data_IF_762835466868
#
_entry.id   IF_762835466868
#
_cell.length_a   1.000
_cell.length_b   1.000
_cell.length_c   1.000
_cell.angle_alpha   90.00
_cell.angle_beta   90.00
_cell.angle_gamma   90.00
#
_symmetry.space_group_name_H-M   'P 1'
#
loop_
_entity.id
_entity.type
_entity.pdbx_description
1 polymer ?
#
# COMPACT_ATOMS: atom_id res chain seq x y z
N UNK A 1 -5.11 -3.29 -22.37
CA UNK A 1 -5.24 -3.18 -21.02
C UNK A 1 -4.34 -4.20 -19.80
N UNK A 2 -3.27 -5.07 -20.34
CA UNK A 2 -1.99 -5.36 -19.59
C UNK A 2 -0.79 -4.95 -19.80
N UNK A 3 -0.82 -4.39 -20.68
CA UNK A 3 0.61 -3.46 -21.02
C UNK A 3 0.22 -1.91 -20.49
N UNK A 4 -0.63 -1.45 -20.56
CA UNK A 4 -0.76 0.01 -19.65
C UNK A 4 -0.31 -0.49 -18.07
N UNK A 5 -1.29 -1.62 -17.38
CA UNK A 5 -0.90 -2.02 -15.91
C UNK A 5 0.58 -2.05 -15.83
N UNK A 6 1.10 -2.88 -17.03
CA UNK A 6 2.74 -2.86 -17.14
C UNK A 6 3.38 -1.33 -16.38
N UNK A 7 2.95 -0.83 -17.26
CA UNK A 7 3.76 0.59 -17.38
C UNK A 7 3.96 1.48 -16.03
N UNK A 8 2.19 1.17 -16.04
CA UNK A 8 2.15 2.00 -13.89
C UNK A 8 2.63 1.54 -13.28
N UNK A 9 2.28 0.26 -12.76
CA UNK A 9 3.03 -0.86 -12.48
C UNK A 9 4.81 -0.26 -11.86
N UNK A 10 5.42 -0.45 -13.18
CA UNK A 10 6.82 -0.11 -12.96
C UNK A 10 7.42 1.56 -12.89
N UNK A 11 6.42 2.28 -13.39
CA UNK A 11 6.84 3.67 -12.79
C UNK A 11 6.58 3.85 -11.46
N UNK A 12 5.21 3.26 -10.17
CA UNK A 12 5.08 3.62 -9.28
C UNK A 12 6.11 2.54 -8.23
N UNK A 13 6.55 1.39 -9.22
CA UNK A 13 7.49 0.45 -8.39
C UNK A 13 9.00 0.95 -8.23
N UNK A 14 9.39 1.86 -8.91
CA UNK A 14 10.51 2.89 -9.50
C UNK A 14 10.23 3.95 -8.16
N UNK A 15 8.84 4.67 -7.88
CA UNK A 15 8.72 5.91 -7.44
C UNK A 15 8.65 5.36 -5.46
N UNK A 16 7.83 4.42 -5.14
CA UNK A 16 7.99 4.01 -4.31
C UNK A 16 9.44 2.98 -3.36
N UNK A 17 10.55 2.34 -4.53
CA UNK A 17 11.62 1.74 -4.01
C UNK A 17 12.55 3.54 -3.56
N UNK A 18 12.58 3.94 -4.48
CA UNK A 18 13.23 5.51 -4.54
C UNK A 18 12.92 6.21 -3.07
N UNK A 19 11.67 6.19 -2.62
CA UNK A 19 11.15 6.98 -1.66
C UNK A 19 10.93 5.88 -0.60
N UNK A 20 11.27 4.95 -0.54
CA UNK A 20 11.58 4.03 0.46
C UNK A 20 9.82 3.87 1.05
N UNK A 21 8.93 4.16 0.68
CA UNK A 21 7.56 4.63 0.96
C UNK A 21 7.14 2.85 2.07
N UNK A 22 6.69 3.33 2.96
CA UNK A 22 6.49 2.18 4.21
C UNK A 22 5.21 2.75 5.17
N UNK A 23 4.35 2.24 5.02
CA UNK A 23 2.86 2.46 5.76
C UNK A 23 3.57 2.76 7.31
N UNK A 24 3.93 1.08 7.89
CA UNK A 24 3.72 1.21 9.20
C UNK A 24 5.41 1.52 9.63
N UNK A 25 6.31 2.31 8.68
CA UNK A 25 7.60 2.94 9.15
C UNK A 25 6.98 4.19 9.34
N UNK A 26 5.98 5.08 8.82
CA UNK A 26 5.75 6.01 8.68
C UNK A 26 4.85 6.22 10.13
N UNK A 27 4.01 5.68 10.56
CA UNK A 27 3.90 5.36 12.12
C UNK A 27 4.33 5.38 12.90
N UNK A 28 5.76 4.33 12.73
CA UNK A 28 6.95 3.50 13.80
C UNK A 28 7.60 4.68 13.56
N UNK A 29 8.26 5.79 13.11
CA UNK A 29 8.82 7.40 12.57
C UNK A 29 8.05 8.40 13.51
N UNK A 30 7.03 8.05 13.35
CA UNK A 30 6.18 9.37 14.57
C UNK A 30 6.17 8.99 15.62
N UNK A 31 6.26 8.13 16.28
CA UNK A 31 5.62 7.29 17.53
C UNK A 31 7.36 7.10 17.99
N UNK A 32 8.71 6.35 17.73
CA UNK A 32 9.48 6.61 18.43
C UNK A 32 10.78 7.84 17.93
N UNK A 33 10.54 8.59 16.63
CA UNK A 33 11.71 9.58 16.65
C UNK A 33 11.07 10.85 16.62
N UNK A 34 9.59 10.92 16.65
CA UNK A 34 8.98 12.09 16.37
C UNK A 34 8.96 12.81 15.27
N UNK A 35 9.34 12.04 13.90
CA UNK A 35 9.68 12.62 12.61
C UNK A 35 8.28 12.46 11.73
N UNK A 36 7.59 13.35 11.50
CA UNK A 36 6.39 13.58 10.95
C UNK A 36 6.74 14.10 9.82
N UNK A 37 7.74 13.28 8.57
CA UNK A 37 8.11 14.10 7.45
C UNK A 37 6.93 12.52 6.41
N UNK A 38 7.85 11.39 6.79
CA UNK A 38 6.72 10.32 6.48
C UNK A 38 4.85 10.11 6.09
N UNK A 39 4.82 10.62 7.65
CA UNK A 39 3.32 10.90 7.70
C UNK A 39 2.55 11.92 6.97
N UNK A 40 3.17 12.84 7.45
CA UNK A 40 2.79 14.26 6.17
C UNK A 40 2.77 13.83 4.83
N UNK A 41 3.46 13.15 4.41
CA UNK A 41 3.29 12.64 3.03
C UNK A 41 2.39 11.42 2.70
N UNK A 42 2.15 10.77 3.56
CA UNK A 42 1.03 9.86 3.85
C UNK A 42 -0.02 10.31 4.03
N UNK A 43 -0.22 11.47 4.42
CA UNK A 43 -1.40 12.33 4.66
C UNK A 43 -2.49 13.12 2.97
N UNK A 44 -1.03 13.54 2.46
CA UNK A 44 -1.15 14.28 1.19
C UNK A 44 -1.17 13.69 -0.02
N UNK A 45 -0.55 11.99 0.08
CA UNK A 45 -0.82 10.74 -0.96
C UNK A 45 -2.24 10.49 -0.81
N UNK A 46 -2.62 10.22 0.73
CA UNK A 46 -4.30 10.09 0.43
C UNK A 46 -5.23 11.14 0.07
N UNK A 47 -4.90 12.17 0.45
CA UNK A 47 -5.76 13.22 -0.57
C UNK A 47 -5.84 13.73 -1.34
N UNK A 48 -4.58 14.14 -2.36
CA UNK A 48 -4.49 13.38 -3.98
C UNK A 48 -5.01 12.71 -4.10
N UNK A 49 -4.92 11.10 -3.48
CA UNK A 49 -5.47 10.09 -4.20
C UNK A 49 -6.95 10.33 -4.28
N UNK A 50 -7.78 10.71 -3.32
CA UNK A 50 -9.37 10.77 -3.00
C UNK A 50 -9.76 11.63 -3.60
N UNK A 51 -8.75 13.11 -4.36
CA UNK A 51 -9.54 14.01 -5.43
C UNK A 51 -9.40 13.51 -6.49
N UNK A 52 -8.76 12.98 -7.12
CA UNK A 52 -8.19 12.15 -8.36
C UNK A 52 -9.04 11.09 -8.51
N UNK A 53 -9.76 10.38 -7.17
CA UNK A 53 -10.22 9.52 -8.01
C UNK A 53 -11.82 9.98 -7.97
N UNK A 54 -12.24 11.13 -7.31
CA UNK A 54 -13.51 11.55 -7.34
C UNK A 54 -13.81 12.25 -8.38
N UNK A 55 -12.61 13.24 -9.02
CA UNK A 55 -12.67 14.10 -10.46
C UNK A 55 -12.72 12.48 -11.61
N UNK A 56 -12.15 11.53 -11.59
CA UNK A 56 -11.92 10.51 -12.69
C UNK A 56 -13.87 10.07 -12.57
N UNK A 57 -14.40 9.94 -11.41
CA UNK A 57 -15.86 9.43 -11.03
C UNK A 57 -16.78 10.41 -12.14
N UNK A 58 -16.79 12.11 -11.89
CA UNK A 58 -17.40 12.74 -11.98
C UNK A 58 -17.17 12.82 -13.86
N UNK A 59 -15.77 12.67 -14.16
CA UNK A 59 -16.00 12.33 -15.89
C UNK A 59 -16.21 11.13 -16.44
N UNK A 60 -17.15 10.21 -15.85
CA UNK A 60 -17.58 9.23 -16.17
C UNK A 60 -16.67 8.03 -16.18
N UNK A 61 -15.55 7.64 -16.30
CA UNK A 61 -14.49 6.88 -16.64
C UNK A 61 -14.59 6.05 -16.00
N UNK A 62 -14.55 6.04 -14.53
CA UNK A 62 -14.66 5.00 -13.63
C UNK A 62 -16.11 4.89 -12.63
N UNK A 63 -16.49 3.59 -12.64
CA UNK A 63 -17.99 3.75 -11.90
C UNK A 63 -17.03 3.41 -10.33
N UNK A 64 -17.54 4.10 -9.25
CA UNK A 64 -17.30 3.68 -7.91
C UNK A 64 -18.65 3.00 -7.94
N UNK A 65 -18.64 1.25 -7.69
CA UNK A 65 -19.41 0.50 -7.73
C UNK A 65 -19.08 0.49 -5.79
N UNK A 66 -20.23 1.18 -4.69
CA UNK A 66 -19.97 1.02 -3.41
C UNK A 66 -20.48 -0.31 -3.18
N UNK A 67 -19.59 -1.14 -3.32
CA UNK A 67 -19.16 -2.64 -3.00
C UNK A 67 -20.21 -2.64 -1.22
N UNK A 68 -20.90 -3.98 -1.16
CA UNK A 68 -20.93 -3.84 0.79
C UNK A 68 -20.09 -3.97 1.41
N UNK A 69 -19.85 -3.21 2.42
CA UNK A 69 -19.01 -2.62 3.75
C UNK A 69 -18.95 -4.02 4.42
N UNK A 70 -18.19 -4.95 4.69
CA UNK A 70 -18.19 -6.06 5.55
C UNK A 70 -17.50 -5.63 6.81
N UNK A 71 -18.02 -4.99 7.76
CA UNK A 71 -17.13 -4.61 8.74
C UNK A 71 -17.04 -5.60 9.57
N UNK A 72 -17.45 -6.67 9.75
CA UNK A 72 -16.92 -7.66 10.94
C UNK A 72 -15.60 -8.16 10.06
N UNK A 73 -15.48 -8.18 8.65
CA UNK A 73 -14.57 -8.77 7.93
C UNK A 73 -13.55 -7.57 7.36
N UNK A 74 -13.84 -6.41 7.54
CA UNK A 74 -12.98 -5.41 7.43
C UNK A 74 -12.47 -5.18 8.93
N UNK A 75 -12.50 -5.59 10.17
CA UNK A 75 -12.17 -5.46 11.28
C UNK A 75 -11.06 -6.58 11.63
N UNK A 76 -12.14 -7.82 11.62
CA UNK A 76 -11.33 -9.00 11.92
C UNK A 76 -9.88 -9.11 10.87
N UNK A 77 -10.37 -9.18 9.45
CA UNK A 77 -9.08 -8.94 8.26
C UNK A 77 -8.00 -7.87 8.92
N UNK A 78 -8.51 -6.50 9.00
CA UNK A 78 -7.28 -5.76 8.96
C UNK A 78 -6.40 -6.29 10.51
N UNK A 79 -6.98 -6.37 11.74
CA UNK A 79 -6.37 -7.03 13.03
C UNK A 79 -5.32 -8.16 12.49
N UNK A 80 -5.75 -9.16 11.77
CA UNK A 80 -5.19 -10.08 11.49
C UNK A 80 -4.03 -9.90 10.56
N UNK A 81 -3.94 -8.95 9.44
CA UNK A 81 -3.26 -8.50 8.74
C UNK A 81 -2.19 -7.75 9.54
N UNK A 82 -2.53 -6.92 10.01
CA UNK A 82 -1.14 -6.50 10.82
C UNK A 82 -1.07 -6.55 11.52
N UNK A 83 -1.58 -7.86 12.17
CA UNK A 83 -0.32 -8.45 13.16
C UNK A 83 0.49 -9.02 12.16
N UNK A 84 -0.04 -10.02 11.15
CA UNK A 84 0.84 -10.80 10.41
C UNK A 84 2.30 -9.70 9.40
N UNK A 85 1.92 -8.41 9.23
CA UNK A 85 2.99 -7.73 8.58
C UNK A 85 4.12 -7.53 9.45
N UNK A 86 3.46 -7.26 10.83
CA UNK A 86 4.81 -6.98 12.02
C UNK A 86 6.07 -8.44 12.03
N UNK A 87 5.24 -9.14 12.03
CA UNK A 87 5.81 -10.67 11.97
C UNK A 87 6.41 -11.01 10.18
N UNK A 88 5.97 -10.62 9.29
CA UNK A 88 6.47 -10.58 7.87
C UNK A 88 7.92 -9.25 8.02
N UNK A 89 7.82 -8.44 8.90
CA UNK A 89 8.85 -7.71 9.28
C UNK A 89 8.75 -6.62 7.75
N UNK A 90 7.81 -6.25 7.56
CA UNK A 90 7.18 -5.46 6.14
C UNK A 90 5.97 -4.22 6.13
N UNK A 91 5.84 -4.07 5.12
CA UNK A 91 4.63 -3.22 4.81
C UNK A 91 4.25 -3.77 3.10
N UNK A 92 2.50 -4.09 3.24
CA UNK A 92 1.86 -4.32 1.94
C UNK A 92 2.95 -3.76 0.89
N UNK A 93 2.82 -1.81 0.43
CA UNK A 93 3.73 -1.87 -0.13
C UNK A 93 5.42 -2.00 -0.15
N UNK A 94 5.85 -2.10 0.71
CA UNK A 94 7.50 -2.80 1.67
C UNK A 94 7.90 -3.96 0.86
N UNK A 95 6.91 -4.94 0.57
CA UNK A 95 7.24 -6.06 0.30
C UNK A 95 7.08 -6.67 -1.01
N UNK A 96 6.54 -5.58 -2.24
CA UNK A 96 6.41 -5.56 -3.42
C UNK A 96 7.98 -4.85 -3.84
N UNK A 97 8.26 -3.75 -3.59
CA UNK A 97 9.64 -3.22 -4.01
C UNK A 97 10.78 -3.72 -3.29
N UNK A 98 11.06 -3.99 -1.90
CA UNK A 98 12.21 -4.65 -1.31
C UNK A 98 12.38 -6.34 -1.66
N UNK A 99 10.97 -6.81 -2.39
CA UNK A 99 11.41 -8.71 -3.64
C UNK A 99 12.04 -7.98 -4.01
N UNK A 100 11.97 -6.52 -5.55
CA UNK A 100 12.68 -6.65 -6.25
C UNK A 100 14.26 -5.82 -6.19
N UNK A 101 14.35 -5.58 -4.86
CA UNK A 101 15.63 -5.45 -4.04
C UNK A 101 16.63 -6.34 -3.95
N UNK A 102 15.26 -7.65 -3.48
CA UNK A 102 16.89 -8.70 -3.37
C UNK A 102 16.48 -9.38 -2.27
N UNK A 103 15.93 -8.80 -1.27
CA UNK A 103 15.54 -9.16 0.66
C UNK A 103 14.55 -10.27 0.59
N UNK A 104 15.06 -11.64 0.46
CA UNK A 104 14.87 -13.07 0.35
C UNK A 104 13.54 -12.85 1.57
N UNK A 105 13.82 -12.61 2.45
CA UNK A 105 12.35 -12.20 3.24
C UNK A 105 10.84 -11.88 2.96
N UNK A 106 11.46 -10.72 1.85
CA UNK A 106 10.59 -9.88 1.34
C UNK A 106 9.83 -11.15 0.27
N UNK A 107 10.47 -11.94 -0.29
CA UNK A 107 9.86 -13.03 -1.52
C UNK A 107 9.18 -13.95 -0.85
N UNK A 108 9.84 -14.49 0.42
CA UNK A 108 8.61 -15.50 1.24
C UNK A 108 7.07 -14.72 1.92
N UNK A 109 7.31 -13.51 2.36
CA UNK A 109 6.20 -12.74 2.43
C UNK A 109 5.57 -12.23 1.16
N UNK A 110 5.71 -12.10 -0.33
CA UNK A 110 4.97 -12.03 -1.14
C UNK A 110 4.71 -13.43 -1.80
N UNK A 111 5.23 -14.64 -1.66
CA UNK A 111 4.52 -15.68 -1.60
C UNK A 111 3.75 -16.28 -1.12
N UNK A 112 3.62 -15.89 0.21
CA UNK A 112 2.68 -16.18 0.92
C UNK A 112 1.11 -15.30 0.81
N UNK A 113 1.80 -13.94 1.19
CA UNK A 113 0.62 -12.63 0.10
C UNK A 113 -0.56 -13.09 -0.81
N UNK A 114 0.51 -13.94 -1.87
CA UNK A 114 -0.20 -14.13 -3.26
C UNK A 114 -1.08 -15.62 -3.24
N UNK A 115 -0.57 -16.33 -2.37
CA UNK A 115 -1.34 -17.13 -1.89
C UNK A 115 -2.28 -17.45 -1.19
N UNK A 116 -2.71 -16.51 -0.18
CA UNK A 116 -3.90 -15.91 0.27
C UNK A 116 -4.73 -14.94 0.42
N UNK A 117 -4.68 -14.42 -0.83
CA UNK A 117 -5.24 -13.07 -1.12
C UNK A 117 -6.38 -13.28 -2.61
#
# INVERSE_FOLDING_TARGET
MIITGLIVGLVLGFVFQRGRFCVTGAFRDLTLTGNTRWFSVLIVLIAVHSIGLFLLNSFGVITLEAAPFPWLASIVGGLIFGFAMVYAGGCATGTYYRAGEGLVGSWFALIFYALFS
#
